data_IF_155048058545
#
_entry.id   IF_155048058545
#
_cell.length_a   1.000
_cell.length_b   1.000
_cell.length_c   1.000
_cell.angle_alpha   90.00
_cell.angle_beta   90.00
_cell.angle_gamma   90.00
#
_symmetry.space_group_name_H-M   'P 1'
#
loop_
_entity.id
_entity.type
_entity.pdbx_description
1 polymer ?
#
# COMPACT_ATOMS: atom_id res chain seq x y z
N UNK A 1 5.06 29.13 -4.08
CA UNK A 1 3.74 29.55 -3.53
C UNK A 1 2.91 28.41 -3.40
N UNK A 2 1.87 28.73 -2.44
CA UNK A 2 0.98 27.69 -2.10
C UNK A 2 -0.36 29.04 -2.61
N UNK A 3 -1.44 27.58 -3.29
CA UNK A 3 -2.82 28.54 -3.58
C UNK A 3 -3.47 28.50 -2.49
N UNK A 4 -4.36 30.00 -2.66
CA UNK A 4 -5.09 30.16 -1.37
C UNK A 4 -6.01 28.83 -0.71
N UNK A 5 -6.51 27.83 -1.25
CA UNK A 5 -7.49 26.81 -1.28
C UNK A 5 -6.52 25.20 0.09
N UNK A 6 -5.29 25.59 -1.17
CA UNK A 6 -3.97 24.55 -0.08
C UNK A 6 -3.58 25.28 1.09
N UNK A 7 -3.66 26.47 1.45
CA UNK A 7 -3.24 27.14 2.91
C UNK A 7 -4.57 26.68 3.63
N UNK A 8 -5.93 26.71 2.97
CA UNK A 8 -6.54 26.77 4.16
C UNK A 8 -6.54 25.42 4.43
N UNK A 9 -6.65 24.42 3.83
CA UNK A 9 -6.46 22.63 3.84
C UNK A 9 -5.47 22.09 4.89
N UNK A 10 -4.11 22.90 4.43
CA UNK A 10 -3.52 23.13 5.80
C UNK A 10 -3.19 23.26 7.41
N UNK A 11 -4.14 24.81 7.01
CA UNK A 11 -4.55 24.94 8.61
C UNK A 11 -5.57 24.48 9.04
N UNK A 12 -6.27 24.00 8.38
CA UNK A 12 -7.50 23.35 9.08
C UNK A 12 -6.91 21.78 9.80
N UNK A 13 -5.68 21.44 8.67
CA UNK A 13 -5.09 20.30 9.61
C UNK A 13 -4.16 20.17 10.46
N UNK A 14 -3.73 21.07 10.66
CA UNK A 14 -2.53 22.05 11.40
C UNK A 14 -3.17 21.91 12.88
N UNK A 15 -4.56 22.62 12.82
CA UNK A 15 -5.41 22.76 14.14
C UNK A 15 -5.95 21.27 14.40
N UNK A 16 -6.46 20.11 13.67
CA UNK A 16 -6.58 19.20 14.28
C UNK A 16 -5.18 18.30 14.56
N UNK A 17 -4.25 18.68 14.33
CA UNK A 17 -2.46 18.49 14.84
C UNK A 17 -2.57 18.56 15.95
N UNK A 18 -2.56 20.02 15.96
CA UNK A 18 -2.36 20.63 17.60
C UNK A 18 -3.78 20.07 18.91
N UNK A 19 -4.97 19.37 18.14
CA UNK A 19 -5.89 18.90 19.00
C UNK A 19 -5.48 17.84 19.44
N UNK A 20 -5.79 17.59 21.05
CA UNK A 20 -5.35 16.24 21.58
C UNK A 20 -5.88 15.11 20.89
N UNK A 21 -5.60 13.94 20.51
CA UNK A 21 -6.03 12.68 20.46
C UNK A 21 -7.36 12.17 20.37
N UNK A 22 -7.63 12.17 21.72
CA UNK A 22 -8.96 11.87 22.41
C UNK A 22 -10.11 12.96 22.21
N UNK A 23 -9.81 13.90 21.69
CA UNK A 23 -10.74 15.21 21.47
C UNK A 23 -10.86 15.37 20.06
N UNK A 24 -10.17 14.69 19.49
CA UNK A 24 -10.49 14.82 17.76
C UNK A 24 -11.70 14.73 17.11
N UNK A 25 -12.49 14.90 16.57
CA UNK A 25 -13.55 14.93 16.27
C UNK A 25 -13.42 13.32 15.40
N UNK A 26 -14.69 12.47 15.72
CA UNK A 26 -14.86 11.04 15.41
C UNK A 26 -15.98 11.14 14.38
N UNK A 27 -16.16 12.03 13.56
CA UNK A 27 -16.95 12.08 12.30
C UNK A 27 -16.99 11.43 10.97
N UNK A 28 -17.77 11.04 10.45
CA UNK A 28 -17.60 10.36 9.00
C UNK A 28 -16.56 11.54 8.28
N UNK A 29 -16.89 12.70 8.07
CA UNK A 29 -16.42 13.37 6.99
C UNK A 29 -14.49 13.75 7.79
N UNK A 30 -14.25 13.40 9.45
CA UNK A 30 -13.62 13.74 9.47
C UNK A 30 -12.17 12.54 9.59
N UNK A 31 -13.12 11.52 9.58
CA UNK A 31 -12.82 10.31 8.76
C UNK A 31 -11.99 9.99 7.46
N UNK A 32 -12.95 10.07 6.71
CA UNK A 32 -13.08 10.33 5.28
C UNK A 32 -11.78 11.19 4.92
N UNK A 33 -11.33 12.32 5.68
CA UNK A 33 -10.32 13.06 5.23
C UNK A 33 -8.83 12.29 6.01
N UNK A 34 -9.02 12.48 6.85
CA UNK A 34 -7.64 12.07 7.49
C UNK A 34 -7.36 10.36 7.96
N UNK A 35 -8.80 10.04 8.01
CA UNK A 35 -8.71 8.67 8.75
C UNK A 35 -7.94 7.93 10.28
N UNK A 36 -7.26 7.31 10.70
CA UNK A 36 -6.44 7.01 12.05
C UNK A 36 -5.21 7.75 11.94
N UNK A 37 -4.77 8.74 10.76
CA UNK A 37 -3.78 9.02 10.23
C UNK A 37 -3.24 10.67 11.15
N UNK A 38 -2.32 11.07 11.33
CA UNK A 38 -2.13 12.21 11.60
C UNK A 38 -2.26 13.43 10.67
N UNK A 39 -3.45 14.33 11.19
CA UNK A 39 -3.77 15.15 9.70
C UNK A 39 -3.34 16.28 8.92
N UNK A 40 -1.86 16.73 9.41
CA UNK A 40 -1.66 17.89 8.63
C UNK A 40 -0.11 16.80 7.78
N UNK A 41 -0.01 15.57 8.18
CA UNK A 41 1.01 14.81 7.11
C UNK A 41 0.34 14.32 6.07
N UNK A 42 -0.86 14.01 6.47
CA UNK A 42 -2.21 13.64 5.14
C UNK A 42 -2.25 14.64 4.49
N UNK A 43 -2.38 15.82 4.94
CA UNK A 43 -2.44 17.16 4.30
C UNK A 43 -1.58 17.63 3.46
N UNK A 44 -0.35 17.51 3.63
CA UNK A 44 0.81 17.80 3.30
C UNK A 44 1.31 17.29 1.97
N UNK A 45 0.99 15.59 2.46
CA UNK A 45 1.10 14.67 1.42
C UNK A 45 0.06 14.85 0.08
N UNK A 46 -1.08 14.91 0.14
CA UNK A 46 -2.54 15.17 -0.72
C UNK A 46 -1.94 16.69 -1.91
N UNK A 47 -1.57 17.54 -0.97
CA UNK A 47 -1.10 19.16 -1.79
C UNK A 47 0.11 18.73 -2.37
N UNK A 48 1.19 17.95 -2.31
CA UNK A 48 2.44 17.62 -2.58
C UNK A 48 2.11 16.91 -3.56
N UNK A 49 1.16 15.28 -3.71
CA UNK A 49 0.72 14.73 -4.55
C UNK A 49 -0.24 15.31 -5.55
N UNK A 50 -0.98 16.22 -5.33
CA UNK A 50 -1.78 17.00 -6.66
C UNK A 50 -0.86 17.96 -7.11
N UNK A 51 -0.19 18.40 -6.71
CA UNK A 51 1.08 19.51 -7.22
C UNK A 51 1.81 18.60 -8.19
N UNK A 52 1.84 17.32 -8.23
CA UNK A 52 2.92 16.47 -8.79
C UNK A 52 1.81 15.77 -9.94
N UNK A 53 0.62 15.77 -9.81
CA UNK A 53 -0.27 15.37 -10.60
C UNK A 53 -0.42 13.91 -10.24
N UNK A 54 -0.27 13.43 -9.23
CA UNK A 54 -0.56 12.36 -8.67
C UNK A 54 -1.57 11.94 -7.48
N UNK A 55 -2.63 11.21 -7.47
CA UNK A 55 -3.51 11.46 -6.40
C UNK A 55 -3.40 9.80 -5.72
N UNK A 56 -3.75 9.80 -4.50
CA UNK A 56 -3.60 9.10 -3.20
C UNK A 56 -4.61 9.01 -2.74
N UNK A 57 -5.86 7.36 -3.12
CA UNK A 57 -7.16 7.39 -2.70
C UNK A 57 -7.12 6.86 -0.73
N UNK A 58 -5.86 5.95 -0.54
CA UNK A 58 -6.00 5.61 0.71
C UNK A 58 -4.34 5.54 1.09
N UNK A 59 -4.16 5.81 2.68
CA UNK A 59 -2.60 5.27 3.37
C UNK A 59 -2.59 4.17 3.86
N UNK A 60 -3.79 2.72 3.18
CA UNK A 60 -3.01 1.53 3.73
C UNK A 60 -2.87 0.95 2.43
N UNK A 61 -3.63 -0.50 2.52
CA UNK A 61 -3.07 -1.57 1.19
C UNK A 61 -4.17 -1.37 0.88
N UNK A 62 -3.66 -1.66 -1.03
CA UNK A 62 -5.08 -2.32 -1.71
C UNK A 62 -5.02 -3.84 -1.63
N UNK A 63 -6.00 -4.48 -2.75
CA UNK A 63 -6.27 -5.36 -3.01
C UNK A 63 -5.75 -5.87 -4.68
N UNK A 64 -4.95 -4.69 -5.28
CA UNK A 64 -4.73 -5.15 -6.19
C UNK A 64 -3.73 -6.17 -6.63
N UNK A 65 -3.71 -7.07 -8.07
CA UNK A 65 -2.99 -8.12 -7.93
C UNK A 65 -1.60 -7.56 -8.07
N UNK A 66 -0.67 -8.38 -7.85
CA UNK A 66 1.04 -8.25 -7.58
C UNK A 66 1.24 -8.56 -8.74
N UNK A 67 2.47 -7.98 -9.69
CA UNK A 67 2.94 -8.77 -11.09
C UNK A 67 4.14 -9.76 -9.53
N UNK A 68 4.44 -10.76 -10.30
CA UNK A 68 5.33 -11.39 -9.72
C UNK A 68 6.56 -11.49 -11.15
N UNK A 69 7.95 -11.22 -10.55
CA UNK A 69 9.28 -11.62 -11.76
C UNK A 69 9.82 -12.43 -11.48
N UNK A 70 10.43 -13.41 -12.19
CA UNK A 70 10.76 -14.53 -12.42
C UNK A 70 12.14 -15.03 -13.45
N UNK A 71 13.17 -15.21 -13.30
CA UNK A 71 14.38 -15.26 -13.73
C UNK A 71 14.92 -16.83 -13.57
N UNK A 72 15.61 -17.58 -14.47
CA UNK A 72 16.35 -18.86 -14.58
C UNK A 72 15.53 -20.02 -14.98
N UNK A 73 16.00 -21.14 -14.38
CA UNK A 73 15.47 -22.68 -14.54
C UNK A 73 14.03 -22.47 -13.66
N UNK A 74 12.91 -23.04 -14.89
CA UNK A 74 11.69 -23.17 -13.68
C UNK A 74 11.13 -21.62 -13.36
N UNK A 75 11.11 -20.94 -13.88
CA UNK A 75 10.57 -19.24 -14.32
C UNK A 75 9.45 -19.20 -14.91
N UNK A 76 9.27 -20.24 -15.72
CA UNK A 76 7.84 -20.21 -16.24
C UNK A 76 7.26 -20.80 -15.83
N UNK A 77 7.16 -21.43 -14.22
CA UNK A 77 5.91 -22.28 -13.32
C UNK A 77 5.44 -20.47 -12.65
N UNK A 78 6.32 -19.45 -12.53
CA UNK A 78 5.38 -18.26 -12.30
C UNK A 78 4.93 -17.56 -13.08
N UNK A 79 4.60 -17.78 -14.55
CA UNK A 79 3.55 -17.23 -15.34
C UNK A 79 1.96 -17.19 -15.01
N UNK A 80 1.84 -16.47 -15.42
CA UNK A 80 -0.23 -16.20 -15.29
C UNK A 80 -0.27 -15.73 -13.89
N UNK A 81 -1.86 -15.74 -13.82
CA UNK A 81 -2.82 -15.50 -12.43
C UNK A 81 -2.46 -16.38 -11.65
N UNK A 82 -2.02 -16.42 -10.34
CA UNK A 82 -2.04 -17.42 -9.41
C UNK A 82 -2.35 -16.74 -7.68
N UNK A 83 -3.06 -17.28 -7.24
CA UNK A 83 -3.03 -17.05 -5.63
C UNK A 83 -1.91 -17.07 -4.70
N UNK A 84 -1.61 -15.84 -4.04
CA UNK A 84 -0.44 -15.78 -3.31
C UNK A 84 0.05 -17.71 -2.31
N UNK A 85 -0.61 -18.02 -1.94
CA UNK A 85 -0.44 -19.70 -1.16
C UNK A 85 -0.11 -19.78 -1.96
N UNK A 86 -0.11 -20.11 -3.54
CA UNK A 86 0.46 -21.09 -4.53
C UNK A 86 1.77 -20.58 -4.48
N UNK A 87 2.90 -19.42 -4.45
CA UNK A 87 4.04 -19.19 -4.50
C UNK A 87 5.06 -19.89 -3.80
N UNK A 88 4.72 -19.96 -2.60
CA UNK A 88 5.50 -21.26 -1.43
C UNK A 88 5.49 -22.62 -2.61
N UNK A 89 4.77 -23.37 -2.82
CA UNK A 89 4.55 -24.37 -3.85
C UNK A 89 5.78 -24.44 -4.86
N UNK A 90 5.21 -23.48 -6.01
CA UNK A 90 6.52 -22.75 -6.66
C UNK A 90 7.48 -22.84 -6.60
N UNK A 91 8.54 -21.90 -5.85
CA UNK A 91 9.41 -21.63 -4.93
C UNK A 91 10.05 -23.13 -4.84
N UNK A 92 9.31 -24.27 -3.94
CA UNK A 92 10.18 -25.40 -3.52
C UNK A 92 10.25 -26.18 -4.64
N UNK A 93 9.42 -26.15 -5.79
CA UNK A 93 9.68 -27.21 -7.92
C UNK A 93 11.13 -26.04 -8.00
N UNK A 94 10.61 -24.98 -8.00
CA UNK A 94 11.92 -24.08 -8.50
C UNK A 94 13.09 -24.56 -7.72
N UNK A 95 13.21 -25.14 -7.05
CA UNK A 95 14.56 -25.22 -5.76
C UNK A 95 14.66 -26.83 -6.42
N UNK A 96 13.46 -27.35 -6.87
CA UNK A 96 13.72 -29.15 -6.65
C UNK A 96 12.94 -29.77 -5.64
N UNK A 97 12.51 -29.11 -5.00
CA UNK A 97 11.57 -29.92 -3.54
C UNK A 97 10.47 -29.85 -3.43
N UNK A 98 10.00 -31.31 -3.23
CA UNK A 98 7.87 -31.29 -2.98
C UNK A 98 7.55 -30.16 -1.61
N UNK A 99 6.14 -30.38 -1.19
CA UNK A 99 6.01 -29.60 -0.49
C UNK A 99 6.57 -29.81 0.84
N UNK A 100 6.49 -31.10 1.12
CA UNK A 100 7.31 -31.59 2.42
C UNK A 100 9.32 -31.34 2.41
N UNK A 101 9.71 -30.65 1.82
CA UNK A 101 10.98 -30.27 1.79
C UNK A 101 11.94 -31.26 1.24
N UNK A 102 11.25 -32.72 0.41
CA UNK A 102 11.96 -33.43 -0.08
C UNK A 102 12.60 -33.44 -1.19
N UNK A 103 13.95 -33.80 -1.59
CA UNK A 103 14.20 -33.70 -3.20
C UNK A 103 13.26 -34.42 -4.16
N UNK A 104 12.71 -33.25 -4.99
CA UNK A 104 12.16 -34.13 -5.90
C UNK A 104 13.28 -35.24 -7.08
N UNK A 105 12.89 -36.45 -6.70
CA UNK A 105 13.84 -37.20 -7.43
C UNK A 105 13.51 -37.71 -8.88
N UNK A 106 13.96 -36.80 -9.68
CA UNK A 106 13.64 -37.19 -11.01
C UNK A 106 14.48 -38.71 -11.91
N UNK A 107 13.31 -39.12 -12.18
CA UNK A 107 14.07 -40.15 -12.95
C UNK A 107 15.42 -39.74 -13.88
#
# INVERSE_FOLDING_TARGET
NLEAGETARLREAFRYSMTDLTKRPKTDAFLDKYGKFEPLTVAIARVLAARAGVTFELFGQTAAPMPVSAIGRGSESFAGVYPQTALFAKILRAMGLDENGEKIIQP
#
